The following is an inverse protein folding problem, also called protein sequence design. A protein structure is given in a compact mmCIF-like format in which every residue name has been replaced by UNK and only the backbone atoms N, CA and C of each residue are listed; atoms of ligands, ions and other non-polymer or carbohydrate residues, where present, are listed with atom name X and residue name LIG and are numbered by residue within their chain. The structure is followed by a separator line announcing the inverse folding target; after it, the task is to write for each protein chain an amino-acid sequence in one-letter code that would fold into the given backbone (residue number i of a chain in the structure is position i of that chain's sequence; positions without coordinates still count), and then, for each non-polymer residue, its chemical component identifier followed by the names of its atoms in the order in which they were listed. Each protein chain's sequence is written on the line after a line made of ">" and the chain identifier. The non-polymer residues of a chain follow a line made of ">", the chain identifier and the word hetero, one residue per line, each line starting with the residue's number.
data_IF_853969638200
#
_entry.id   IF_853969638200
#
_cell.length_a   1.000
_cell.length_b   1.000
_cell.length_c   1.000
_cell.angle_alpha   90.00
_cell.angle_beta   90.00
_cell.angle_gamma   90.00
#
_symmetry.space_group_name_H-M   'P 1'
#
loop_
_entity.id
_entity.type
_entity.pdbx_description
1 polymer ?
#
# COMPACT_ATOMS: atom_id res chain seq x y z
N UNK A 1 -30.39 0.71 -10.26
CA UNK A 1 -29.15 1.33 -11.32
C UNK A 1 -28.86 2.53 -10.42
N UNK A 2 -29.83 3.60 -9.64
CA UNK A 2 -29.11 4.92 -9.05
C UNK A 2 -28.30 4.41 -7.99
N UNK A 3 -28.27 3.60 -7.01
CA UNK A 3 -27.04 3.52 -6.50
C UNK A 3 -25.81 3.28 -6.81
N UNK A 4 -25.81 2.48 -8.20
CA UNK A 4 -24.42 1.79 -8.69
C UNK A 4 -24.02 3.28 -9.50
N UNK A 5 -24.52 4.29 -9.97
CA UNK A 5 -24.07 5.82 -10.37
C UNK A 5 -23.62 6.10 -9.07
N UNK A 6 -24.35 6.03 -7.75
CA UNK A 6 -24.02 7.05 -7.19
C UNK A 6 -22.41 6.13 -6.45
N UNK A 7 -22.49 5.02 -6.63
CA UNK A 7 -21.21 4.15 -6.21
C UNK A 7 -19.99 4.63 -6.95
N UNK A 8 -20.33 4.81 -8.38
CA UNK A 8 -19.46 5.05 -9.08
C UNK A 8 -18.80 6.66 -9.45
N UNK A 9 -19.92 7.54 -8.65
CA UNK A 9 -19.77 8.84 -8.43
C UNK A 9 -18.27 8.98 -7.12
N UNK A 10 -19.18 8.26 -6.27
CA UNK A 10 -17.76 8.66 -5.23
C UNK A 10 -16.46 7.93 -5.49
N UNK A 11 -16.29 6.81 -6.20
CA UNK A 11 -15.18 6.06 -6.57
C UNK A 11 -14.37 6.97 -7.19
N UNK A 12 -14.95 7.55 -7.85
CA UNK A 12 -14.33 8.87 -9.07
C UNK A 12 -14.00 10.02 -8.13
N UNK A 13 -15.09 10.21 -7.28
CA UNK A 13 -14.69 11.51 -6.61
C UNK A 13 -13.64 11.51 -5.31
N UNK A 14 -13.25 10.35 -5.50
CA UNK A 14 -12.13 9.93 -3.88
C UNK A 14 -11.35 9.13 -4.70
N UNK A 15 -10.63 9.43 -5.94
CA UNK A 15 -9.52 8.62 -6.87
C UNK A 15 -8.43 8.32 -6.09
N UNK A 16 -7.82 9.09 -5.41
CA UNK A 16 -6.66 9.13 -4.96
C UNK A 16 -6.51 7.65 -4.08
N UNK A 17 -7.79 7.92 -3.40
CA UNK A 17 -7.89 6.25 -2.24
C UNK A 17 -7.81 4.91 -3.36
N UNK A 18 -8.79 5.13 -4.57
CA UNK A 18 -8.78 4.26 -5.32
C UNK A 18 -7.35 3.93 -5.81
N UNK A 19 -6.50 4.80 -6.18
CA UNK A 19 -5.49 4.84 -7.18
C UNK A 19 -4.30 3.73 -5.95
N UNK A 20 -4.29 4.47 -4.96
CA UNK A 20 -3.86 4.00 -3.65
C UNK A 20 -3.89 2.57 -2.90
N UNK A 21 -5.75 2.06 -3.12
CA UNK A 21 -6.06 1.15 -2.68
C UNK A 21 -5.48 0.01 -3.94
N UNK A 22 -5.58 0.44 -5.03
CA UNK A 22 -5.26 -0.53 -6.34
C UNK A 22 -3.82 -0.82 -6.27
N UNK A 23 -2.98 0.26 -5.99
CA UNK A 23 -1.28 -0.04 -5.81
C UNK A 23 -0.84 -1.64 -5.08
N UNK A 24 -2.04 -0.98 -3.70
CA UNK A 24 -1.45 -2.10 -2.98
C UNK A 24 -1.81 -3.23 -3.19
N UNK A 25 -3.31 -3.16 -3.93
CA UNK A 25 -3.88 -4.84 -4.25
C UNK A 25 -2.45 -5.95 -5.12
N UNK A 26 -1.91 -4.84 -6.12
CA UNK A 26 -0.92 -5.32 -6.97
C UNK A 26 0.36 -5.48 -6.13
N UNK A 27 0.90 -4.79 -5.35
CA UNK A 27 1.75 -5.17 -4.56
C UNK A 27 1.36 -6.26 -3.76
N UNK A 28 0.73 -6.29 -2.71
CA UNK A 28 0.10 -7.68 -2.15
C UNK A 28 0.24 -8.66 -3.03
N UNK A 29 -0.59 -8.87 -3.82
CA UNK A 29 -0.69 -10.24 -4.85
C UNK A 29 0.50 -10.42 -5.44
N UNK A 30 1.17 -9.63 -5.88
CA UNK A 30 2.65 -9.96 -6.26
C UNK A 30 3.84 -10.01 -5.11
N UNK A 31 3.37 -9.72 -4.51
CA UNK A 31 4.63 -10.38 -2.70
C UNK A 31 3.35 -12.17 -1.95
N UNK A 32 2.22 -12.09 -2.51
CA UNK A 32 1.86 -13.58 -1.94
C UNK A 32 2.10 -14.44 -3.13
N UNK A 33 2.65 -14.14 -4.35
CA UNK A 33 2.77 -15.03 -5.36
C UNK A 33 4.32 -15.46 -5.40
N UNK A 34 5.08 -14.74 -5.09
CA UNK A 34 6.31 -14.39 -5.27
C UNK A 34 6.91 -15.12 -4.23
N UNK A 35 7.25 -16.24 -3.97
CA UNK A 35 7.75 -17.28 -3.03
C UNK A 35 8.94 -16.69 -2.73
N UNK A 36 10.01 -15.96 -2.88
CA UNK A 36 11.18 -15.57 -2.58
C UNK A 36 11.45 -14.30 -3.07
N UNK A 37 10.76 -13.82 -2.87
CA UNK A 37 11.16 -12.34 -3.78
C UNK A 37 11.82 -11.18 -3.04
N UNK A 38 11.57 -11.09 -1.47
CA UNK A 38 12.99 -10.87 -0.78
C UNK A 38 14.54 -11.83 -0.58
N UNK A 39 15.51 -11.56 -0.95
CA UNK A 39 16.92 -12.39 -0.63
C UNK A 39 17.82 -11.68 0.30
N UNK A 40 17.60 -10.33 0.82
CA UNK A 40 18.94 -9.92 1.59
C UNK A 40 18.03 -8.97 2.70
N UNK A 41 18.37 -9.05 3.57
CA UNK A 41 19.86 -9.39 4.03
C UNK A 41 19.80 -11.63 4.29
N UNK A 42 20.73 -11.87 3.74
CA UNK A 42 21.07 -13.50 3.95
C UNK A 42 21.25 -14.06 5.68
N UNK A 43 21.45 -13.34 6.27
CA UNK A 43 21.51 -13.28 7.74
C UNK A 43 20.83 -11.95 8.13
N UNK A 44 20.41 -12.16 9.95
CA UNK A 44 19.91 -13.44 9.86
C UNK A 44 17.98 -13.94 9.21
N UNK A 45 18.22 -14.96 8.96
CA UNK A 45 17.35 -15.52 7.89
C UNK A 45 16.03 -15.47 8.48
N UNK A 46 15.50 -15.46 9.55
CA UNK A 46 14.39 -14.93 9.80
C UNK A 46 13.74 -13.45 9.26
N UNK A 47 14.32 -13.02 8.94
CA UNK A 47 14.18 -11.30 8.41
C UNK A 47 13.58 -12.13 7.07
N UNK A 48 14.58 -12.60 5.91
CA UNK A 48 13.83 -12.90 4.75
C UNK A 48 12.53 -13.77 4.73
N UNK A 49 12.67 -14.81 5.94
CA UNK A 49 11.83 -15.44 6.03
C UNK A 49 10.02 -14.55 6.34
N UNK A 50 10.62 -13.79 7.00
CA UNK A 50 8.83 -12.77 7.93
C UNK A 50 8.89 -12.24 6.03
N UNK A 51 9.42 -11.74 5.52
CA UNK A 51 9.23 -10.30 4.92
C UNK A 51 8.85 -11.32 3.24
N UNK A 52 8.95 -12.15 2.75
CA UNK A 52 8.64 -13.34 1.83
C UNK A 52 6.92 -14.31 3.00
N UNK A 53 6.89 -13.98 3.80
CA UNK A 53 5.46 -14.69 4.39
C UNK A 53 4.31 -14.00 3.67
N UNK A 54 3.13 -14.90 3.80
CA UNK A 54 1.82 -14.70 2.51
C UNK A 54 1.16 -13.66 3.43
N UNK A 55 1.31 -13.48 4.86
CA UNK A 55 0.86 -13.02 5.55
C UNK A 55 1.25 -11.13 4.82
N UNK A 56 2.65 -11.01 4.88
CA UNK A 56 3.01 -9.68 4.12
C UNK A 56 2.31 -9.00 3.02
N UNK A 57 2.34 -9.93 1.98
CA UNK A 57 1.51 -9.81 0.81
C UNK A 57 -0.57 -9.73 1.33
N UNK A 58 -1.16 -10.43 2.09
CA UNK A 58 -2.00 -10.23 2.18
C UNK A 58 -2.55 -8.80 3.31
N UNK A 59 -1.42 -8.61 3.96
CA UNK A 59 -1.62 -7.10 4.68
C UNK A 59 -1.78 -5.91 3.51
N UNK A 60 -1.17 -6.46 2.71
CA UNK A 60 -1.20 -5.19 1.74
C UNK A 60 -2.40 -5.42 1.04
N UNK A 61 -2.90 -6.63 0.59
CA UNK A 61 -4.33 -6.67 -0.02
C UNK A 61 -5.30 -6.45 0.52
N UNK A 62 -5.46 -6.78 2.18
CA UNK A 62 -6.58 -6.06 3.27
C UNK A 62 -6.65 -4.56 3.25
N UNK A 63 -5.27 -3.98 2.85
CA UNK A 63 -4.98 -2.23 3.19
C UNK A 63 -5.59 -1.83 1.78
N UNK A 64 -5.46 -2.53 0.95
CA UNK A 64 -5.72 -1.81 -0.34
C UNK A 64 -7.34 -1.65 -0.57
N UNK A 65 -7.70 -3.27 0.15
CA UNK A 65 -9.55 -3.39 -0.51
C UNK A 65 -10.03 -1.98 0.97
N UNK A 66 -9.43 -2.01 1.66
CA UNK A 66 -9.68 -1.27 2.76
C UNK A 66 -10.00 0.55 2.71
N UNK A 67 -8.87 0.68 1.72
CA UNK A 67 -9.07 1.91 0.95
C UNK A 67 -10.26 2.13 -0.02
N UNK A 68 -10.25 1.24 -1.15
CA UNK A 68 -11.09 1.07 -1.49
C UNK A 68 -12.94 1.28 -1.34
N UNK A 69 -12.72 0.51 -0.12
CA UNK A 69 -14.63 0.43 0.60
C UNK A 69 -14.63 1.59 0.93
N UNK A 70 -13.52 2.17 1.23
CA UNK A 70 -13.51 3.69 2.51
C UNK A 70 -14.04 4.67 1.07
N UNK A 71 -13.31 5.00 0.13
CA UNK A 71 -13.72 5.48 -1.21
C UNK A 71 -15.02 5.39 -2.01
N UNK A 72 -15.45 3.99 -1.41
CA UNK A 72 -16.54 3.44 -1.91
C UNK A 72 -18.21 4.61 -1.16
N UNK A 73 -17.66 4.92 0.28
CA UNK A 73 -18.85 5.38 1.23
C UNK A 73 -18.97 6.63 1.29
N UNK A 74 -20.26 6.96 1.25
CA UNK A 74 -20.60 8.35 0.96
C UNK A 74 -20.29 9.09 2.44
N UNK A 75 -20.05 8.81 3.18
CA UNK A 75 -20.23 9.73 4.90
C UNK A 75 -18.45 8.12 5.47
N UNK A 76 -17.47 8.54 4.69
CA UNK A 76 -16.72 7.36 5.14
C UNK A 76 -16.02 8.13 6.45
N UNK A 77 -16.32 7.49 7.49
CA UNK A 77 -15.12 7.81 8.62
C UNK A 77 -14.21 8.15 9.03
N UNK A 78 -13.55 9.17 10.02
CA UNK A 78 -12.50 9.58 9.45
C UNK A 78 -11.27 9.07 10.67
N UNK A 79 -11.75 8.71 11.22
CA UNK A 79 -11.24 7.33 11.90
C UNK A 79 -10.37 6.52 11.16
N UNK A 80 -11.28 5.92 10.27
CA UNK A 80 -10.90 4.35 9.26
C UNK A 80 -9.91 5.40 8.35
N UNK A 81 -10.57 6.41 7.60
CA UNK A 81 -9.30 7.36 6.90
C UNK A 81 -7.94 7.20 7.46
N UNK A 82 -7.88 7.89 8.62
CA UNK A 82 -6.88 8.18 9.36
C UNK A 82 -5.78 6.97 9.64
N UNK A 83 -6.70 5.96 10.01
CA UNK A 83 -5.67 4.61 10.00
C UNK A 83 -5.26 4.11 8.83
N UNK A 84 -6.40 4.05 7.63
CA UNK A 84 -5.74 3.63 6.34
C UNK A 84 -4.42 3.99 6.01
N UNK A 85 -4.45 5.65 6.05
CA UNK A 85 -3.54 6.22 5.47
C UNK A 85 -2.15 6.16 6.44
N UNK A 86 -2.35 5.82 7.31
CA UNK A 86 -1.35 5.78 8.20
C UNK A 86 -0.74 4.25 8.37
N UNK A 87 -1.54 3.33 8.17
CA UNK A 87 -0.91 1.88 7.73
C UNK A 87 -0.38 1.92 6.33
N UNK A 88 -0.83 2.37 5.45
CA UNK A 88 -0.54 2.47 4.32
C UNK A 88 0.37 2.80 3.65
N UNK A 89 1.04 4.17 4.23
CA UNK A 89 2.25 4.87 4.12
C UNK A 89 3.11 4.32 4.93
N UNK A 90 3.01 3.06 6.16
CA UNK A 90 4.42 2.77 6.81
C UNK A 90 4.05 1.08 6.02
N UNK A 91 3.36 0.78 5.40
CA UNK A 91 3.43 -0.39 4.89
C UNK A 91 4.24 -0.23 3.42
N UNK A 92 4.29 0.98 2.82
CA UNK A 92 4.91 1.20 1.34
C UNK A 92 6.37 1.77 1.68
N UNK A 93 6.53 2.62 3.35
CA UNK A 93 7.87 2.83 3.74
C UNK A 93 8.80 1.60 4.29
N UNK A 94 7.48 0.57 4.93
CA UNK A 94 8.83 -0.79 4.70
C UNK A 94 8.90 -1.45 3.42
N UNK A 95 8.39 -1.57 2.53
CA UNK A 95 8.55 -1.98 1.02
C UNK A 95 9.56 -1.45 0.44
N UNK A 96 9.80 -0.10 -0.08
CA UNK A 96 10.63 1.12 -0.45
C UNK A 96 11.53 0.82 0.23
N UNK A 97 11.72 1.00 1.62
CA UNK A 97 12.98 0.57 2.43
C UNK A 97 13.50 -0.76 1.45
N UNK A 98 12.77 -1.83 2.20
CA UNK A 98 13.43 -2.76 2.35
C UNK A 98 14.00 -3.38 0.45
N UNK A 99 12.92 -3.12 -0.66
CA UNK A 99 13.66 -2.88 -1.76
C UNK A 99 14.90 -1.76 -2.19
N UNK A 100 14.79 -0.68 -1.34
CA UNK A 100 15.87 0.09 -1.64
C UNK A 100 16.68 -0.47 -1.11
N UNK A 101 16.86 -1.07 -0.12
CA UNK A 101 18.28 -2.09 0.52
C UNK A 101 18.53 -3.10 0.03
N UNK A 102 17.56 -4.07 -1.17
CA UNK A 102 17.89 -5.15 -2.16
C UNK A 102 18.79 -4.28 -3.11
N UNK A 103 18.44 -3.31 -3.60
CA UNK A 103 18.77 -2.39 -4.83
C UNK A 103 20.61 -2.30 -4.57
N UNK A 104 20.78 -1.95 -2.85
CA UNK A 104 22.43 -1.01 -2.76
C UNK A 104 23.13 -2.20 -2.60
N UNK A 105 22.24 -3.43 -2.09
CA UNK A 105 23.07 -3.74 -1.27
C UNK A 105 23.03 -5.75 -1.91
N UNK A 106 21.72 -6.19 -2.50
CA UNK A 106 22.03 -7.32 -3.19
C UNK A 106 22.47 -7.19 -4.55
N UNK A 107 23.35 -8.57 -4.77
CA UNK A 107 24.28 -8.69 -6.09
C UNK A 107 23.49 -9.78 -6.13
N UNK A 108 22.49 -9.95 -7.70
CA UNK A 108 22.90 -9.50 -9.16
C UNK A 108 21.87 -8.15 -8.87
N UNK A 109 21.65 -6.97 -9.57
CA UNK A 109 20.82 -6.02 -10.10
C UNK A 109 19.63 -6.51 -10.17
N UNK A 110 18.52 -6.43 -9.42
CA UNK A 110 16.95 -6.88 -9.80
C UNK A 110 16.27 -5.32 -10.26
N UNK A 111 16.38 -5.35 -11.45
CA UNK A 111 15.48 -4.06 -12.13
C UNK A 111 13.79 -3.96 -11.71
N UNK A 112 13.35 -5.00 -11.04
CA UNK A 112 12.00 -5.03 -10.62
C UNK A 112 11.63 -4.27 -9.04
N UNK A 113 12.69 -4.71 -8.60
CA UNK A 113 12.91 -3.98 -7.05
C UNK A 113 13.27 -2.72 -7.05
N UNK A 114 14.08 -2.69 -7.97
CA UNK A 114 14.38 -1.16 -8.30
C UNK A 114 12.84 0.02 -8.61
N UNK A 115 12.49 -0.19 -9.64
CA UNK A 115 11.26 0.16 -9.81
C UNK A 115 10.00 0.16 -8.81
N UNK A 116 10.06 -0.90 -7.87
CA UNK A 116 9.40 -1.24 -6.60
C UNK A 116 9.70 0.31 -5.73
N UNK A 117 10.79 0.04 -5.59
CA UNK A 117 11.22 1.11 -4.34
C UNK A 117 11.02 2.60 -4.54
N UNK A 118 11.26 2.91 -6.12
CA UNK A 118 11.21 3.81 -6.41
C UNK A 118 9.41 4.48 -6.24
N UNK A 119 8.35 3.41 -6.79
CA UNK A 119 6.99 3.54 -7.13
C UNK A 119 7.03 3.61 -5.77
N UNK A 120 6.81 2.79 -4.66
CA UNK A 120 6.38 2.65 -3.17
C UNK A 120 6.52 3.89 -2.56
N UNK A 121 7.79 4.28 -2.53
CA UNK A 121 8.05 5.85 -1.99
C UNK A 121 7.33 6.99 -2.57
N UNK A 122 7.67 6.94 -4.23
CA UNK A 122 6.38 8.02 -4.22
C UNK A 122 4.69 7.87 -3.65
N UNK A 123 4.08 6.70 -3.60
CA UNK A 123 3.42 6.19 -2.96
C UNK A 123 3.06 6.85 -1.42
N UNK A 124 4.45 6.57 -0.48
CA UNK A 124 4.57 7.20 0.51
C UNK A 124 3.86 8.83 0.65
N UNK A 125 4.56 9.23 -0.63
CA UNK A 125 4.68 11.02 -0.24
C UNK A 125 3.57 10.94 -0.95
N UNK A 126 2.18 10.40 -2.08
CA UNK A 126 0.55 10.32 -1.82
C UNK A 126 -0.14 10.05 -0.90
N UNK A 127 0.34 9.05 -0.04
CA UNK A 127 -0.37 8.82 1.13
C UNK A 127 -0.10 10.17 2.13
N UNK A 128 1.07 10.93 2.22
CA UNK A 128 1.61 12.22 2.97
C UNK A 128 0.29 13.26 2.42
N UNK A 129 0.85 13.15 1.36
CA UNK A 129 0.11 14.20 0.47
C UNK A 129 -1.64 14.29 1.18
N UNK A 130 -2.39 13.37 1.02
CA UNK A 130 -3.87 12.71 1.02
C UNK A 130 -4.18 13.01 2.21
N UNK A 131 -3.21 12.37 3.55
CA UNK A 131 -3.01 12.94 5.07
C UNK A 131 -3.70 14.27 5.49
N UNK A 132 -2.39 15.05 4.72
CA UNK A 132 -2.72 16.25 4.43
C UNK A 132 -4.20 17.33 4.32
N UNK A 133 -4.38 16.96 3.08
CA UNK A 133 -5.82 17.34 2.42
C UNK A 133 -7.16 16.61 3.47
N UNK A 134 -6.84 15.76 3.61
CA UNK A 134 -8.10 14.96 4.58
C UNK A 134 -7.79 15.81 5.29
N UNK A 135 -10.14 16.07 5.73
CA UNK A 135 -10.52 16.90 6.55
C UNK A 135 -9.79 16.19 8.11
N UNK A 136 -9.50 17.87 9.14
CA UNK A 136 -8.58 16.48 10.19
C UNK A 136 -9.89 16.81 11.60
N UNK A 137 -11.15 16.99 11.24
CA UNK A 137 -12.28 17.74 12.32
C UNK A 137 -13.32 16.10 12.75
N UNK A 138 -12.81 15.86 13.67
CA UNK A 138 -13.64 15.04 14.66
C UNK A 138 -14.84 14.50 13.91
N UNK A 139 -15.26 12.79 13.71
CA UNK A 139 -16.53 11.91 14.08
C UNK A 139 -16.51 12.82 15.73
N UNK A 140 -17.98 13.64 16.06
CA UNK A 140 -18.41 13.89 17.08
C UNK A 140 -17.60 13.71 18.18
#
# INVERSE_FOLDING_TARGET
>A
MARLKKATANLLNNGWHCIVGLSLIFNGIVLAISTHYFFWPPHPKFITDFLNDDVVGYTGILLGIGMIYWAYQENGSYKMNRFLLASSSAFYTMLGLTEMMHTLFAHPFTPRMEWGAISDLIMVLVTLYMAKESPTRKDE
#
